data_IF_532096565181
#
_entry.id   IF_532096565181
#
_cell.length_a   1.000
_cell.length_b   1.000
_cell.length_c   1.000
_cell.angle_alpha   90.00
_cell.angle_beta   90.00
_cell.angle_gamma   90.00
#
_symmetry.space_group_name_H-M   'P 1'
#
loop_
_entity.id
_entity.type
_entity.pdbx_description
1 polymer ?
#
# COMPACT_ATOMS: atom_id res chain seq x y z
N UNK A 1 37.94 11.89 62.04
CA UNK A 1 36.89 13.16 61.59
C UNK A 1 37.01 12.14 60.03
N UNK A 2 36.62 11.34 60.05
CA UNK A 2 36.65 10.67 58.47
C UNK A 2 35.03 10.20 58.33
N UNK A 3 33.80 10.42 59.27
CA UNK A 3 32.72 10.29 58.46
C UNK A 3 32.19 11.06 57.22
N UNK A 4 32.68 12.57 57.21
CA UNK A 4 32.05 13.44 56.34
C UNK A 4 32.33 13.20 54.71
N UNK A 5 33.95 12.26 54.56
CA UNK A 5 34.19 12.20 53.02
C UNK A 5 33.59 10.85 52.69
N UNK A 6 33.06 9.76 53.77
CA UNK A 6 32.62 9.04 53.09
C UNK A 6 30.66 8.95 52.77
N UNK A 7 30.37 9.83 53.31
CA UNK A 7 28.64 10.09 52.99
C UNK A 7 28.43 11.33 51.58
N UNK A 8 29.65 11.73 51.07
CA UNK A 8 30.29 12.45 50.21
C UNK A 8 30.45 11.16 48.74
N UNK A 9 30.63 10.08 48.95
CA UNK A 9 31.10 9.12 48.39
C UNK A 9 30.04 8.22 48.05
N UNK A 10 29.40 8.22 49.09
CA UNK A 10 27.75 7.10 48.95
C UNK A 10 26.61 8.27 48.25
N UNK A 11 26.59 9.23 48.42
CA UNK A 11 25.55 9.84 47.99
C UNK A 11 26.10 10.51 46.43
N UNK A 12 27.48 9.99 45.63
CA UNK A 12 27.40 10.10 44.41
C UNK A 12 27.05 9.05 43.65
N UNK A 13 27.39 7.73 44.47
CA UNK A 13 26.90 6.73 44.46
C UNK A 13 25.06 6.13 44.08
N UNK A 14 24.52 6.83 44.87
CA UNK A 14 23.27 6.45 44.90
C UNK A 14 22.49 7.41 43.42
N UNK A 15 23.23 8.72 43.51
CA UNK A 15 22.47 9.60 42.03
C UNK A 15 23.06 8.53 40.95
N UNK A 16 23.65 8.00 40.42
CA UNK A 16 24.43 7.20 39.27
C UNK A 16 22.91 5.79 39.57
N UNK A 17 23.30 5.67 40.62
CA UNK A 17 21.76 4.61 40.89
C UNK A 17 20.34 4.31 40.01
N UNK A 18 19.91 5.83 40.19
CA UNK A 18 18.78 5.74 39.64
C UNK A 18 18.52 6.53 38.63
N UNK A 19 19.47 6.46 38.01
CA UNK A 19 19.59 7.02 36.20
C UNK A 19 19.17 5.56 35.59
N UNK A 20 19.75 4.44 36.32
CA UNK A 20 19.70 2.80 35.75
C UNK A 20 17.99 2.53 35.96
N UNK A 21 17.14 2.79 36.26
CA UNK A 21 15.44 2.75 36.15
C UNK A 21 14.92 3.88 36.10
N UNK A 22 15.10 5.06 35.01
CA UNK A 22 14.69 5.92 34.73
C UNK A 22 15.14 5.91 32.73
N UNK A 23 15.94 5.24 32.12
CA UNK A 23 16.13 5.09 30.92
C UNK A 23 15.70 3.88 30.18
N UNK A 24 14.42 3.59 30.41
CA UNK A 24 13.85 2.96 29.12
C UNK A 24 13.31 4.23 28.60
N UNK A 25 14.40 5.12 27.54
CA UNK A 25 13.72 5.96 26.41
C UNK A 25 12.96 4.47 25.65
N UNK A 26 11.63 4.98 25.62
CA UNK A 26 10.92 4.15 24.55
C UNK A 26 11.49 4.04 22.96
N UNK A 27 12.32 3.75 22.94
CA UNK A 27 13.53 3.08 22.18
C UNK A 27 13.12 3.83 20.43
N UNK A 28 12.67 4.98 20.66
CA UNK A 28 11.73 5.94 19.59
C UNK A 28 11.00 4.64 18.87
N UNK A 29 9.89 3.76 19.36
CA UNK A 29 9.58 3.07 19.15
C UNK A 29 9.07 3.56 17.50
N UNK A 30 10.13 2.85 16.54
CA UNK A 30 9.75 3.27 14.91
C UNK A 30 8.75 3.10 14.72
N UNK A 31 8.06 4.83 14.64
CA UNK A 31 6.43 5.01 14.69
C UNK A 31 5.80 3.93 13.75
N UNK A 32 5.41 3.12 14.17
CA UNK A 32 4.94 2.09 13.16
C UNK A 32 4.10 2.49 12.60
N UNK A 33 4.25 2.83 10.92
CA UNK A 33 3.27 3.92 10.34
C UNK A 33 2.01 3.35 10.37
N UNK A 34 1.10 4.06 11.19
CA UNK A 34 0.02 4.19 12.09
C UNK A 34 -0.70 3.73 11.28
N UNK A 35 -0.83 1.99 10.54
CA UNK A 35 -1.41 1.44 9.52
C UNK A 35 -3.13 1.61 10.27
N UNK A 36 -3.62 2.86 10.41
CA UNK A 36 -5.31 2.99 9.83
C UNK A 36 -5.56 1.55 9.54
N UNK A 37 -6.38 0.83 10.42
CA UNK A 37 -7.30 -0.64 9.70
C UNK A 37 -8.17 -0.10 8.72
N UNK A 38 -8.32 1.02 8.71
CA UNK A 38 -8.79 1.20 7.34
C UNK A 38 -8.42 1.62 5.96
N UNK A 39 -7.07 1.92 6.28
CA UNK A 39 -6.65 2.07 4.90
C UNK A 39 -5.92 0.95 4.76
N UNK A 40 -5.89 -0.20 5.57
CA UNK A 40 -5.37 -1.15 4.74
C UNK A 40 -6.31 -2.18 4.19
N UNK A 41 -7.54 -1.84 4.68
CA UNK A 41 -8.96 -2.05 4.43
C UNK A 41 -9.03 -1.98 3.26
N UNK A 42 -9.23 -0.31 2.82
CA UNK A 42 -9.08 0.16 1.26
C UNK A 42 -7.92 -0.51 0.62
N UNK A 43 -7.04 -0.84 0.94
CA UNK A 43 -6.31 -1.31 0.00
C UNK A 43 -6.44 -2.75 -0.42
N UNK A 44 -7.25 -3.62 0.33
CA UNK A 44 -7.70 -5.10 0.24
C UNK A 44 -8.59 -4.64 -0.68
N UNK A 45 -9.55 -3.48 -0.32
CA UNK A 45 -10.87 -3.41 -1.35
C UNK A 45 -10.61 -3.40 -2.62
N UNK A 46 -8.91 -2.07 -3.27
CA UNK A 46 -8.73 -1.47 -4.24
C UNK A 46 -8.44 -2.80 -5.20
N UNK A 47 -7.36 -3.57 -4.23
CA UNK A 47 -6.66 -4.86 -5.09
C UNK A 47 -7.95 -5.70 -5.74
N UNK A 48 -8.64 -6.16 -4.53
CA UNK A 48 -9.78 -6.70 -5.18
C UNK A 48 -11.12 -6.41 -6.39
N UNK A 49 -10.89 -5.18 -6.79
CA UNK A 49 -11.44 -4.34 -7.75
C UNK A 49 -11.00 -4.44 -8.67
N UNK A 50 -9.18 -4.35 -8.74
CA UNK A 50 -8.45 -4.49 -9.91
C UNK A 50 -8.34 -5.89 -10.27
N UNK A 51 -8.39 -6.78 -9.25
CA UNK A 51 -8.73 -7.98 -9.96
C UNK A 51 -9.34 -8.50 -10.72
N UNK A 52 -10.85 -7.73 -10.05
CA UNK A 52 -12.49 -7.74 -10.98
C UNK A 52 -11.89 -7.63 -12.45
N UNK A 53 -11.47 -6.28 -12.44
CA UNK A 53 -11.52 -5.41 -13.48
C UNK A 53 -10.19 -5.82 -14.58
N UNK A 54 -9.14 -6.91 -13.72
CA UNK A 54 -8.10 -7.40 -14.84
C UNK A 54 -8.53 -8.56 -15.55
N UNK A 55 -9.66 -9.40 -15.12
CA UNK A 55 -10.25 -10.63 -15.49
C UNK A 55 -10.87 -10.12 -16.52
N UNK A 56 -11.88 -8.65 -16.54
CA UNK A 56 -12.73 -8.33 -17.21
C UNK A 56 -12.01 -8.27 -18.23
N UNK A 57 -10.35 -7.35 -18.71
CA UNK A 57 -9.95 -7.28 -19.73
C UNK A 57 -9.22 -8.27 -20.40
N UNK A 58 -8.99 -9.33 -19.60
CA UNK A 58 -8.55 -10.44 -20.24
C UNK A 58 -9.30 -11.47 -21.16
N UNK A 59 -10.70 -11.17 -20.36
CA UNK A 59 -11.77 -11.84 -21.56
C UNK A 59 -12.04 -11.14 -22.48
N UNK A 60 -11.88 -9.70 -22.57
CA UNK A 60 -12.32 -8.88 -23.88
C UNK A 60 -11.22 -8.89 -24.54
N UNK A 61 -9.83 -8.95 -23.95
CA UNK A 61 -8.78 -9.05 -25.04
C UNK A 61 -8.51 -10.11 -26.45
N UNK A 62 -9.00 -11.56 -25.23
CA UNK A 62 -9.13 -12.62 -25.81
C UNK A 62 -10.08 -12.56 -27.16
N UNK A 63 -11.26 -11.60 -27.06
CA UNK A 63 -12.74 -11.81 -27.78
C UNK A 63 -12.31 -10.88 -29.31
N UNK A 64 -11.54 -9.80 -28.66
CA UNK A 64 -11.35 -8.53 -29.80
C UNK A 64 -10.02 -9.31 -30.48
N UNK A 65 -9.17 -10.20 -29.94
CA UNK A 65 -8.29 -11.00 -30.52
C UNK A 65 -8.77 -12.27 -31.59
N UNK A 66 -9.99 -12.91 -31.61
CA UNK A 66 -10.54 -13.73 -31.90
C UNK A 66 -11.57 -13.12 -32.97
N UNK A 67 -11.59 -11.99 -33.23
CA UNK A 67 -12.37 -10.80 -34.16
C UNK A 67 -11.25 -10.46 -35.31
N UNK A 68 -10.10 -9.97 -34.38
CA UNK A 68 -9.10 -9.96 -35.83
C UNK A 68 -8.08 -11.17 -36.03
N UNK A 69 -8.59 -12.48 -35.41
CA UNK A 69 -7.99 -13.28 -36.52
C UNK A 69 -9.01 -14.14 -37.08
N UNK A 70 -10.42 -13.96 -37.11
CA UNK A 70 -11.82 -14.67 -37.81
C UNK A 70 -12.19 -14.05 -38.52
N UNK A 71 -12.06 -12.87 -38.73
CA UNK A 71 -12.45 -11.68 -39.72
C UNK A 71 -12.06 -11.03 -40.64
N UNK A 72 -12.11 -12.19 -42.25
CA UNK A 72 -11.02 -11.64 -43.21
C UNK A 72 -11.74 -10.22 -43.81
N UNK A 73 -12.46 -9.54 -42.83
CA UNK A 73 -12.99 -8.06 -43.68
C UNK A 73 -12.45 -6.96 -42.64
N UNK A 74 -12.18 -5.44 -43.20
CA UNK A 74 -11.75 -4.83 -42.21
C UNK A 74 -12.55 -4.91 -41.18
N UNK A 75 -11.55 -4.95 -40.27
CA UNK A 75 -11.52 -4.70 -38.80
C UNK A 75 -12.38 -3.86 -38.24
N UNK A 76 -12.15 -2.49 -38.81
CA UNK A 76 -12.77 -1.29 -38.29
C UNK A 76 -14.30 -1.10 -38.68
N UNK A 77 -14.91 -1.76 -39.51
CA UNK A 77 -16.23 -1.25 -40.16
C UNK A 77 -17.18 -2.01 -39.12
N UNK A 78 -17.05 -2.85 -37.94
CA UNK A 78 -17.42 -3.92 -37.49
C UNK A 78 -18.18 -3.11 -35.81
N UNK A 79 -19.42 -3.00 -35.66
CA UNK A 79 -19.92 -1.97 -34.44
C UNK A 79 -19.44 -2.41 -33.35
N UNK A 80 -19.92 -4.32 -33.96
CA UNK A 80 -19.13 -5.17 -32.53
C UNK A 80 -17.98 -4.87 -31.60
N UNK A 81 -17.14 -4.86 -32.83
CA UNK A 81 -15.31 -4.54 -32.36
C UNK A 81 -15.05 -3.40 -32.49
N UNK A 82 -15.66 -2.07 -32.98
CA UNK A 82 -15.42 -1.00 -32.25
C UNK A 82 -16.07 -0.59 -30.91
N UNK A 83 -17.06 -0.91 -30.35
CA UNK A 83 -18.23 -1.55 -28.63
C UNK A 83 -16.96 -2.17 -28.24
N UNK A 84 -16.04 -3.50 -28.27
CA UNK A 84 -15.30 -3.66 -27.63
C UNK A 84 -14.18 -3.13 -27.55
N UNK A 85 -13.17 -2.56 -28.89
CA UNK A 85 -12.43 -1.55 -28.28
C UNK A 85 -13.10 -0.33 -27.18
N UNK A 86 -13.67 0.27 -27.35
CA UNK A 86 -14.39 1.53 -26.64
C UNK A 86 -14.73 0.87 -25.00
N UNK A 87 -14.99 -0.44 -24.57
CA UNK A 87 -14.92 -1.00 -23.36
C UNK A 87 -13.17 -1.78 -22.66
N UNK A 88 -12.82 -1.77 -23.90
CA UNK A 88 -11.34 -2.32 -23.86
C UNK A 88 -10.78 -1.25 -22.93
N UNK A 89 -10.50 0.13 -23.66
CA UNK A 89 -10.38 1.04 -23.34
C UNK A 89 -10.87 2.26 -22.12
N UNK A 90 -12.08 1.62 -21.45
CA UNK A 90 -12.29 2.30 -20.50
C UNK A 90 -11.99 1.56 -19.14
N UNK A 91 -11.89 -0.27 -19.48
CA UNK A 91 -11.23 -0.76 -18.26
C UNK A 91 -10.05 -0.52 -18.10
N UNK A 92 -8.84 -0.38 -19.48
CA UNK A 92 -7.67 0.29 -19.24
C UNK A 92 -7.42 1.49 -17.99
N UNK A 93 -8.43 2.32 -18.34
CA UNK A 93 -8.57 3.79 -17.89
C UNK A 93 -8.91 3.32 -16.42
N UNK A 94 -9.49 2.78 -16.29
CA UNK A 94 -10.07 2.54 -14.48
C UNK A 94 -9.30 2.14 -14.15
N UNK A 95 -8.23 0.80 -14.83
CA UNK A 95 -7.48 0.15 -13.61
C UNK A 95 -6.22 0.69 -13.48
N UNK A 96 -6.13 2.21 -14.42
CA UNK A 96 -5.13 2.95 -13.71
C UNK A 96 -5.28 4.35 -13.01
N UNK A 97 -6.95 4.51 -12.87
CA UNK A 97 -7.14 5.07 -12.00
C UNK A 97 -7.18 4.36 -10.49
N UNK A 98 -7.68 3.05 -10.46
CA UNK A 98 -7.41 2.48 -9.12
C UNK A 98 -5.69 1.80 -8.94
N UNK A 99 -5.13 1.73 -9.83
CA UNK A 99 -3.69 1.98 -9.30
C UNK A 99 -3.16 2.86 -8.71
N UNK A 100 -3.69 4.20 -9.37
CA UNK A 100 -3.28 5.69 -8.95
C UNK A 100 -3.54 5.57 -7.38
N UNK A 101 -5.15 5.58 -7.35
CA UNK A 101 -5.54 5.20 -5.59
C UNK A 101 -4.89 3.89 -4.92
N UNK A 102 -4.64 3.03 -5.23
CA UNK A 102 -3.88 2.13 -4.08
C UNK A 102 -2.37 2.77 -3.76
N UNK A 103 -1.76 3.35 -4.97
CA UNK A 103 -0.39 3.82 -4.96
C UNK A 103 -0.31 4.47 -3.56
N UNK A 104 -1.63 5.77 -3.82
CA UNK A 104 -1.35 7.01 -2.02
C UNK A 104 -1.81 5.98 -1.39
N UNK A 105 -2.71 4.66 -1.31
CA UNK A 105 -2.86 4.25 -0.17
C UNK A 105 -1.63 3.44 0.53
N UNK A 106 -0.63 3.16 -0.06
CA UNK A 106 0.53 2.09 0.13
C UNK A 106 2.04 3.22 0.55
N UNK A 107 1.66 4.41 -0.09
CA UNK A 107 2.70 5.36 0.99
C UNK A 107 1.78 5.45 2.62
N UNK A 108 0.67 5.11 2.97
CA UNK A 108 0.02 5.33 4.42
C UNK A 108 -0.14 4.19 4.98
N UNK A 109 -0.23 2.90 4.39
CA UNK A 109 0.27 1.72 5.17
C UNK A 109 1.43 1.07 5.13
#
# INVERSE_FOLDING_TARGET
MEDEEEAAKRARLSADYDIARGDIEPHTGLAVPGSSCEHCIEKVRLESEMVKSRVKFEGLFKLIKMLEQDCYHPVDDSEEYTTYCAEYTSIETELEKLRGKRNVISYLC
#
